data_IF_871158039714
#
_entry.id   IF_871158039714
#
_cell.length_a   1.000
_cell.length_b   1.000
_cell.length_c   1.000
_cell.angle_alpha   90.00
_cell.angle_beta   90.00
_cell.angle_gamma   90.00
#
_symmetry.space_group_name_H-M   'P 1'
#
loop_
_entity.id
_entity.type
_entity.pdbx_description
1 polymer ?
#
# COMPACT_ATOMS: atom_id res chain seq x y z
N UNK A 1 -23.83 13.71 -12.28
CA UNK A 1 -23.02 15.44 -12.21
C UNK A 1 -21.98 15.60 -10.60
N UNK A 2 -20.83 15.17 -10.18
CA UNK A 2 -19.92 14.62 -9.72
C UNK A 2 -19.44 16.36 -8.97
N UNK A 3 -20.13 16.59 -7.69
CA UNK A 3 -19.20 17.76 -7.17
C UNK A 3 -17.61 17.83 -7.08
N UNK A 4 -17.09 18.54 -7.66
CA UNK A 4 -15.54 18.13 -7.91
C UNK A 4 -14.84 18.83 -6.71
N UNK A 5 -15.53 19.49 -5.48
CA UNK A 5 -14.96 19.45 -4.18
C UNK A 5 -15.16 18.12 -3.36
N UNK A 6 -16.20 17.56 -3.77
CA UNK A 6 -16.50 15.96 -3.15
C UNK A 6 -15.42 14.91 -3.93
N UNK A 7 -14.36 14.76 -3.48
CA UNK A 7 -13.09 14.27 -3.71
C UNK A 7 -13.70 12.56 -3.71
N UNK A 8 -13.93 12.10 -2.84
CA UNK A 8 -14.90 10.41 -3.29
C UNK A 8 -15.77 10.44 -4.18
N UNK A 9 -15.20 9.06 -5.04
CA UNK A 9 -15.48 8.47 -6.42
C UNK A 9 -16.10 7.08 -6.31
N UNK A 10 -15.73 6.24 -4.62
CA UNK A 10 -16.13 5.32 -4.31
C UNK A 10 -16.31 4.73 -3.51
N UNK A 11 -16.83 3.72 -2.45
CA UNK A 11 -16.92 3.36 -1.35
C UNK A 11 -16.31 2.24 -0.84
N UNK A 12 -15.26 1.88 -1.13
CA UNK A 12 -13.68 1.17 -0.98
C UNK A 12 -12.72 2.13 -0.08
N UNK A 13 -13.04 3.62 -0.46
CA UNK A 13 -11.73 4.53 0.67
C UNK A 13 -12.02 4.66 1.91
N UNK A 14 -10.75 4.51 2.43
CA UNK A 14 -10.77 4.42 4.34
C UNK A 14 -9.56 5.28 4.28
N UNK A 15 -9.80 6.46 5.12
CA UNK A 15 -11.55 6.82 5.51
C UNK A 15 -11.97 7.71 4.43
N UNK A 16 -13.55 8.23 4.53
CA UNK A 16 -13.96 8.25 3.44
C UNK A 16 -13.71 10.19 3.44
N UNK A 17 -13.50 10.85 2.25
CA UNK A 17 -12.77 11.76 2.06
C UNK A 17 -13.56 13.18 2.80
N UNK A 18 -14.94 13.00 3.27
CA UNK A 18 -15.47 14.13 3.75
C UNK A 18 -15.43 13.73 5.43
N UNK A 19 -14.83 12.56 6.41
CA UNK A 19 -14.47 12.32 7.20
C UNK A 19 -13.20 11.67 7.84
N UNK A 20 -11.72 12.08 7.50
CA UNK A 20 -11.02 12.10 7.95
C UNK A 20 -10.69 11.27 9.67
N UNK A 21 -11.32 10.29 9.73
CA UNK A 21 -10.99 9.53 11.40
C UNK A 21 -9.55 9.43 11.41
N UNK A 22 -8.79 9.99 12.16
CA UNK A 22 -7.46 9.35 12.65
C UNK A 22 -7.12 9.15 13.97
N UNK A 23 -5.92 8.32 13.94
CA UNK A 23 -6.02 7.63 14.89
C UNK A 23 -4.47 8.82 15.92
N UNK A 24 -4.05 9.50 14.73
CA UNK A 24 -3.05 10.15 15.09
C UNK A 24 -1.63 9.39 14.25
N UNK A 25 -1.04 10.18 14.04
CA UNK A 25 0.78 9.12 13.53
C UNK A 25 0.93 8.05 14.24
N UNK A 26 1.29 8.30 15.80
CA UNK A 26 1.60 7.61 16.47
C UNK A 26 0.93 5.85 17.26
N UNK A 27 -0.31 6.14 16.35
CA UNK A 27 -1.10 5.02 16.86
C UNK A 27 -1.13 4.10 15.48
N UNK A 28 -0.88 4.66 14.21
CA UNK A 28 -1.07 4.24 12.93
C UNK A 28 -0.35 3.47 12.41
N UNK A 29 -0.27 2.13 12.39
CA UNK A 29 -0.01 0.91 11.58
C UNK A 29 -0.19 0.00 11.19
N UNK A 30 0.35 -0.62 10.31
CA UNK A 30 -0.45 -2.23 9.66
C UNK A 30 0.61 -3.15 9.48
N UNK A 31 0.56 -4.25 9.89
CA UNK A 31 1.14 -5.18 9.78
C UNK A 31 1.03 -5.94 8.02
N UNK A 32 2.86 -6.69 7.64
CA UNK A 32 2.43 -7.12 6.05
C UNK A 32 2.35 -8.24 6.40
N UNK A 33 1.65 -9.35 5.55
CA UNK A 33 1.30 -10.81 5.41
C UNK A 33 2.67 -11.38 5.33
N UNK A 34 2.88 -12.55 6.15
CA UNK A 34 4.05 -13.68 5.53
C UNK A 34 3.52 -14.62 4.54
N UNK A 35 3.85 -14.88 3.32
CA UNK A 35 3.72 -15.43 2.67
C UNK A 35 4.81 -16.56 2.23
N UNK A 36 4.10 -18.04 1.76
CA UNK A 36 5.54 -18.92 1.52
C UNK A 36 6.17 -18.89 0.21
N UNK A 37 7.33 -18.54 0.24
CA UNK A 37 7.86 -18.48 -0.82
C UNK A 37 7.80 -19.69 -1.56
N UNK A 38 7.65 -20.86 -1.41
CA UNK A 38 7.94 -22.13 -2.16
C UNK A 38 6.07 -21.90 -3.08
N UNK A 39 4.85 -21.58 -2.40
CA UNK A 39 3.90 -21.72 -3.04
C UNK A 39 3.42 -19.96 -3.45
N UNK A 40 3.75 -18.94 -2.62
CA UNK A 40 3.04 -17.55 -3.56
C UNK A 40 4.52 -16.59 -3.54
N UNK A 41 5.18 -16.99 -4.34
CA UNK A 41 6.48 -16.20 -4.85
C UNK A 41 6.20 -15.11 -5.01
N UNK A 42 5.00 -14.50 -5.50
CA UNK A 42 4.74 -13.05 -5.93
C UNK A 42 4.65 -12.02 -4.81
N UNK A 43 3.39 -12.78 -3.93
CA UNK A 43 3.37 -11.59 -2.72
C UNK A 43 4.52 -12.18 -1.52
N UNK A 44 5.34 -12.84 -1.69
CA UNK A 44 6.22 -13.38 -0.71
C UNK A 44 7.51 -12.07 -1.26
N UNK A 45 7.75 -11.62 -2.71
CA UNK A 45 8.52 -10.71 -3.22
C UNK A 45 8.29 -9.22 -2.58
N UNK A 46 6.49 -9.20 -3.05
CA UNK A 46 6.46 -7.66 -2.79
C UNK A 46 5.85 -7.66 -1.66
N UNK A 47 6.02 -8.53 -0.46
CA UNK A 47 6.07 -7.88 0.64
C UNK A 47 7.44 -8.09 1.53
N UNK A 48 8.67 -8.32 0.91
CA UNK A 48 9.98 -8.27 1.30
C UNK A 48 10.30 -7.03 2.12
N UNK A 49 9.96 -7.18 3.60
CA UNK A 49 10.92 -6.10 4.02
C UNK A 49 11.51 -6.43 5.50
N UNK A 50 12.46 -5.40 6.03
CA UNK A 50 12.76 -5.29 7.44
C UNK A 50 12.20 -5.71 8.46
N UNK A 51 10.88 -5.12 8.38
CA UNK A 51 9.99 -4.65 8.97
C UNK A 51 8.49 -5.18 8.85
N UNK A 52 7.76 -6.06 9.90
CA UNK A 52 6.68 -6.37 9.47
C UNK A 52 5.73 -5.55 9.65
N UNK A 53 5.67 -5.10 10.67
CA UNK A 53 5.57 -3.65 10.97
C UNK A 53 5.47 -2.41 10.52
N UNK A 54 4.43 -1.72 9.59
CA UNK A 54 4.99 -0.66 9.17
C UNK A 54 4.06 0.56 9.58
N UNK A 55 4.53 1.85 9.57
CA UNK A 55 3.94 2.88 9.79
C UNK A 55 2.64 3.33 8.95
N UNK A 56 1.54 3.49 9.39
CA UNK A 56 0.51 3.95 8.33
C UNK A 56 1.35 5.24 8.34
N UNK A 57 0.53 5.84 7.20
CA UNK A 57 0.90 7.37 6.20
C UNK A 57 -0.76 7.31 5.54
N UNK A 58 -0.92 8.91 5.66
CA UNK A 58 -2.25 9.49 4.95
C UNK A 58 -2.53 9.42 3.70
N UNK A 59 -3.30 9.48 2.78
CA UNK A 59 -2.85 10.05 1.60
C UNK A 59 -5.01 10.20 0.95
N UNK A 60 -4.93 10.90 0.10
CA UNK A 60 -6.49 10.80 -0.32
C UNK A 60 -7.59 9.57 -0.56
N UNK A 61 -6.58 8.30 -0.62
CA UNK A 61 -6.92 6.84 -0.23
C UNK A 61 -6.05 6.70 0.84
N UNK A 62 -5.88 6.41 2.23
CA UNK A 62 -4.65 6.00 3.05
C UNK A 62 -5.24 4.80 3.00
N UNK A 63 -6.40 4.36 2.68
CA UNK A 63 -6.02 2.59 2.69
C UNK A 63 -7.58 2.37 2.06
N UNK A 64 -8.36 0.75 2.20
CA UNK A 64 -9.28 0.14 1.56
C UNK A 64 -10.31 -0.39 2.95
N UNK A 65 -11.59 -0.81 2.70
CA UNK A 65 -12.67 -1.22 3.84
C UNK A 65 -12.30 -2.52 2.88
N UNK A 66 -11.97 -3.51 4.16
CA UNK A 66 -12.14 -4.85 3.92
C UNK A 66 -12.92 -6.24 3.26
N UNK A 67 -14.27 -5.41 3.80
CA UNK A 67 -15.57 -5.83 3.40
C UNK A 67 -16.20 -5.65 1.64
N UNK A 68 -15.19 -4.19 1.09
CA UNK A 68 -15.04 -4.17 -0.32
C UNK A 68 -14.53 -4.67 -0.97
N UNK A 69 -13.48 -5.72 -0.46
CA UNK A 69 -12.30 -5.88 -1.23
C UNK A 69 -12.98 -7.58 -1.68
N UNK A 70 -12.88 -7.72 -3.03
CA UNK A 70 -13.02 -9.13 -3.89
C UNK A 70 -12.46 -10.12 -3.29
N UNK A 71 -12.80 -11.77 -3.14
CA UNK A 71 -11.94 -12.31 -2.30
C UNK A 71 -11.52 -13.13 -3.20
N UNK A 72 -10.82 -12.57 -4.55
CA UNK A 72 -9.83 -12.72 -4.96
C UNK A 72 -8.39 -12.33 -5.12
N UNK A 73 -8.45 -11.06 -4.36
CA UNK A 73 -7.77 -10.07 -4.09
C UNK A 73 -6.95 -10.85 -3.09
N UNK A 74 -5.65 -10.52 -3.19
CA UNK A 74 -4.57 -10.52 -2.03
C UNK A 74 -4.10 -9.63 -1.10
N UNK A 75 -4.95 -9.77 0.14
CA UNK A 75 -4.13 -8.67 0.94
C UNK A 75 -2.93 -8.83 1.48
N UNK A 76 -2.29 -8.29 1.32
CA UNK A 76 -0.83 -8.24 1.46
C UNK A 76 -0.29 -7.34 2.76
N UNK A 77 -0.76 -6.23 3.35
CA UNK A 77 -1.30 -5.35 4.48
C UNK A 77 -2.25 -4.79 4.71
N UNK A 78 -2.65 -5.35 6.38
CA UNK A 78 -3.63 -4.81 6.79
C UNK A 78 -3.57 -3.68 8.33
N UNK A 79 -4.23 -3.23 8.82
CA UNK A 79 -4.25 -3.15 10.27
C UNK A 79 -5.01 -3.82 10.75
N UNK A 80 -4.85 -4.71 11.85
CA UNK A 80 -5.28 -5.53 12.65
C UNK A 80 -6.57 -4.71 13.44
N UNK A 81 -6.34 -3.33 14.22
CA UNK A 81 -7.06 -3.37 15.10
C UNK A 81 -8.24 -2.03 14.01
N UNK A 82 -8.17 -2.01 12.79
CA UNK A 82 -9.60 -1.33 12.30
C UNK A 82 -9.85 -2.35 10.84
N UNK A 83 -10.65 -2.65 10.14
CA UNK A 83 -11.15 -3.34 8.88
C UNK A 83 -10.56 -2.46 8.05
N UNK A 84 -9.18 -2.04 8.18
CA UNK A 84 -8.83 -1.37 6.87
C UNK A 84 -7.32 -2.09 6.44
N UNK A 85 -7.35 -2.22 4.91
CA UNK A 85 -6.44 -2.59 4.01
C UNK A 85 -5.73 -1.82 3.59
N UNK A 86 -4.36 -1.87 4.01
CA UNK A 86 -3.60 -1.03 3.21
C UNK A 86 -2.51 -1.22 1.95
N UNK A 87 -2.28 -2.81 1.83
CA UNK A 87 -1.72 -3.58 0.54
C UNK A 87 -2.52 -4.11 0.55
N UNK A 88 -2.47 -4.60 -1.76
CA UNK A 88 -3.35 -5.80 -1.79
C UNK A 88 -3.14 -5.81 -3.23
N UNK A 89 -3.09 -6.65 -3.88
CA UNK A 89 -2.49 -7.33 -5.29
C UNK A 89 -3.31 -8.03 -5.54
N UNK A 90 -3.72 -7.87 -6.93
CA UNK A 90 -4.55 -8.82 -7.74
C UNK A 90 -3.60 -9.04 -8.95
N UNK A 91 -5.10 -9.98 -10.00
CA UNK A 91 -4.86 -10.06 -11.64
C UNK A 91 -5.80 -9.68 -12.59
N UNK A 92 -5.41 -8.96 -13.04
CA UNK A 92 -6.28 -8.26 -14.35
C UNK A 92 -6.20 -8.38 -15.74
N UNK A 93 -7.16 -9.68 -16.16
CA UNK A 93 -6.69 -10.01 -17.85
C UNK A 93 -5.49 -10.64 -17.79
N UNK A 94 -4.09 -9.82 -18.45
CA UNK A 94 -2.81 -10.51 -19.14
C UNK A 94 -2.11 -10.17 -17.49
N UNK A 95 -2.30 -9.06 -17.27
CA UNK A 95 -2.00 -7.94 -15.73
C UNK A 95 -1.85 -8.73 -14.82
N UNK A 96 -0.75 -7.80 -13.81
CA UNK A 96 -1.62 -7.54 -12.32
C UNK A 96 -1.51 -5.97 -12.00
N UNK A 97 -2.01 -6.02 -10.91
CA UNK A 97 -1.90 -5.09 -10.08
C UNK A 97 -1.53 -4.96 -8.42
N UNK A 98 -1.16 -3.64 -8.25
CA UNK A 98 -0.85 -3.59 -6.90
C UNK A 98 -1.18 -2.21 -6.41
N UNK A 99 -2.14 -2.70 -5.31
CA UNK A 99 -2.57 -0.47 -4.79
C UNK A 99 -1.98 -0.98 -3.28
N UNK A 100 -1.41 0.47 -3.04
CA UNK A 100 -0.65 0.85 -1.46
C UNK A 100 -0.94 1.94 -1.10
N UNK A 101 -2.30 2.07 -0.34
CA UNK A 101 -2.82 3.61 0.26
C UNK A 101 -1.65 4.40 0.70
N UNK A 102 -2.43 5.79 0.92
CA UNK A 102 -1.27 6.45 1.35
C UNK A 102 -0.65 7.30 0.36
N UNK A 103 -0.07 8.66 0.57
CA UNK A 103 0.79 9.39 -0.19
C UNK A 103 2.42 9.18 0.40
N UNK A 104 2.79 9.39 1.05
CA UNK A 104 4.25 9.12 1.71
C UNK A 104 4.48 8.64 3.28
N UNK A 105 5.61 7.36 2.83
CA UNK A 105 5.59 6.49 3.95
C UNK A 105 6.66 7.27 5.48
N UNK A 106 6.97 8.18 4.75
CA UNK A 106 7.59 8.95 5.68
C UNK A 106 7.43 10.49 6.07
N UNK A 107 6.48 10.72 5.78
CA UNK A 107 5.58 11.87 5.81
C UNK A 107 4.18 11.45 6.10
N UNK A 108 3.88 12.03 7.57
CA UNK A 108 2.63 11.33 7.62
C UNK A 108 1.55 11.85 7.29
N UNK A 109 1.48 13.08 6.61
CA UNK A 109 0.48 14.21 6.41
C UNK A 109 0.34 14.51 5.51
N UNK A 110 1.94 15.02 4.59
CA UNK A 110 2.14 15.56 3.58
C UNK A 110 1.55 16.13 3.07
N UNK A 111 0.94 17.40 3.63
CA UNK A 111 -0.08 18.54 2.55
C UNK A 111 0.26 19.46 1.16
N UNK A 112 -0.69 19.67 0.60
CA UNK A 112 -0.56 20.25 -0.93
C UNK A 112 0.56 21.63 -0.55
N UNK A 113 1.65 21.44 -0.70
CA UNK A 113 2.58 22.87 -0.58
C UNK A 113 3.84 22.53 0.47
N UNK A 114 3.44 21.51 1.36
CA UNK A 114 5.03 21.06 2.14
C UNK A 114 6.26 21.15 0.86
N UNK A 115 7.37 21.12 1.96
CA UNK A 115 8.66 20.66 1.25
C UNK A 115 8.59 19.04 0.62
N UNK A 116 9.09 18.62 -0.20
CA UNK A 116 9.43 17.28 -0.83
C UNK A 116 10.43 16.25 0.30
N UNK A 117 9.70 15.02 0.55
CA UNK A 117 10.60 14.41 1.56
C UNK A 117 11.95 14.34 1.01
N UNK A 118 13.13 14.35 1.98
CA UNK A 118 14.41 14.21 1.36
C UNK A 118 14.80 12.99 1.80
N UNK A 119 14.89 12.33 1.07
CA UNK A 119 15.09 10.54 0.74
C UNK A 119 16.54 10.07 1.38
N UNK A 120 17.42 11.10 1.38
CA UNK A 120 18.62 10.85 1.57
C UNK A 120 18.45 10.72 3.08
N UNK A 121 17.61 11.11 3.80
CA UNK A 121 17.93 10.63 5.57
C UNK A 121 16.80 9.88 5.69
N UNK A 122 16.39 8.96 4.52
CA UNK A 122 15.13 8.28 4.74
C UNK A 122 15.89 6.58 4.10
N UNK A 123 16.95 6.35 3.88
CA UNK A 123 18.06 5.24 3.21
C UNK A 123 17.40 4.31 3.82
N UNK A 124 16.75 3.80 5.02
CA UNK A 124 16.40 2.65 5.01
C UNK A 124 14.43 1.83 5.34
N UNK A 125 14.05 3.14 4.89
CA UNK A 125 12.67 2.96 5.19
C UNK A 125 11.95 1.87 4.90
N UNK A 126 10.89 1.63 5.80
CA UNK A 126 10.54 0.08 5.14
C UNK A 126 9.19 0.61 4.30
N UNK A 127 9.16 1.69 4.33
CA UNK A 127 7.59 2.14 3.32
C UNK A 127 8.14 2.30 2.10
N UNK A 128 9.41 3.16 1.61
CA UNK A 128 9.91 3.05 0.21
C UNK A 128 10.37 1.72 -0.26
N UNK A 129 10.58 0.77 0.92
CA UNK A 129 11.26 -0.60 -0.16
C UNK A 129 10.08 -1.04 -0.70
N UNK A 130 8.23 -1.10 0.04
CA UNK A 130 7.28 -1.52 -0.45
C UNK A 130 7.14 -1.16 -2.14
N UNK A 131 7.34 0.17 -1.99
CA UNK A 131 6.76 0.99 -3.79
C UNK A 131 7.77 0.16 -4.33
N UNK A 132 9.65 0.17 -3.53
CA UNK A 132 10.64 -0.70 -4.69
C UNK A 132 10.08 -1.70 -5.25
N UNK A 133 9.82 -2.65 -4.43
CA UNK A 133 9.21 -4.12 -4.80
C UNK A 133 8.37 -3.84 -5.77
N UNK A 134 7.15 -2.75 -5.80
CA UNK A 134 6.41 -3.13 -6.48
C UNK A 134 7.18 -2.57 -8.19
N UNK A 135 7.80 -2.02 -7.88
CA UNK A 135 8.37 -1.56 -9.83
C UNK A 135 9.70 -2.00 -9.92
N UNK A 136 10.32 -2.78 -9.38
CA UNK A 136 11.55 -3.44 -9.58
C UNK A 136 11.05 -4.66 -10.23
N UNK A 137 9.92 -5.58 -9.03
CA UNK A 137 9.91 -6.86 -9.07
C UNK A 137 9.18 -7.29 -11.26
N UNK A 138 8.31 -6.21 -11.31
CA UNK A 138 7.59 -6.51 -12.56
C UNK A 138 8.14 -5.90 -13.58
N UNK A 139 10.07 -4.89 -13.48
CA UNK A 139 10.19 -4.71 -13.92
C UNK A 139 12.19 -5.70 -14.18
N UNK A 140 11.87 -6.52 -13.84
CA UNK A 140 12.80 -7.75 -14.13
C UNK A 140 12.97 -9.09 -15.27
N UNK A 141 13.95 -8.67 -16.04
CA UNK A 141 13.94 -9.19 -17.00
C UNK A 141 13.52 -10.73 -17.08
N UNK A 142 12.83 -11.92 -17.25
CA UNK A 142 12.68 -13.58 -16.95
C UNK A 142 14.55 -13.63 -17.79
N UNK A 143 15.50 -14.35 -17.21
CA UNK A 143 16.78 -14.79 -17.98
C UNK A 143 16.25 -16.25 -18.91
N UNK A 144 16.55 -15.77 -20.09
CA UNK A 144 16.07 -16.73 -21.00
C UNK A 144 16.67 -18.48 -20.24
N UNK A 145 15.99 -19.87 -20.36
CA UNK A 145 16.32 -20.98 -19.86
C UNK A 145 17.23 -21.48 -21.26
N UNK A 146 18.33 -21.42 -20.45
CA UNK A 146 19.01 -22.48 -21.84
C UNK A 146 18.84 -23.83 -22.10
N UNK A 147 18.26 -23.83 -23.09
CA UNK A 147 17.90 -24.94 -24.02
C UNK A 147 19.32 -25.69 -23.94
#
# INVERSE_FOLDING_TARGET
MTDPMIYEFSDIDNPPSHNPITRGAQADYFSLFEFSAKYDPVPTMLTQNHFEIVRGFMGQTTGFHKNRIKNHIVIMGEDHSSDQVKYLHGNFGKGTFTYYGGHDPEDYQHFVGDPPTDLSLHRNSPGYRLILNNILFPAARKKERKT
#
